data_IF_691810919946
#
_entry.id   IF_691810919946
#
_cell.length_a   1.000
_cell.length_b   1.000
_cell.length_c   1.000
_cell.angle_alpha   90.00
_cell.angle_beta   90.00
_cell.angle_gamma   90.00
#
_symmetry.space_group_name_H-M   'P 1'
#
loop_
_entity.id
_entity.type
_entity.pdbx_description
1 polymer ?
#
# COMPACT_ATOMS: atom_id res chain seq x y z
N UNK A 1 23.48 -48.50 21.37
CA UNK A 1 22.40 -48.38 22.16
C UNK A 1 21.96 -47.41 21.38
N UNK A 2 20.56 -47.60 20.91
CA UNK A 2 19.17 -46.69 20.46
C UNK A 2 18.97 -45.90 21.27
N UNK A 3 18.60 -44.43 20.78
CA UNK A 3 18.30 -43.45 21.77
C UNK A 3 17.02 -42.27 20.83
N UNK A 4 15.71 -43.43 20.04
CA UNK A 4 14.91 -42.64 19.75
C UNK A 4 14.34 -41.31 20.20
N UNK A 5 14.45 -40.16 19.48
CA UNK A 5 13.81 -39.08 19.54
C UNK A 5 12.54 -39.38 19.86
N UNK A 6 11.44 -38.81 20.39
CA UNK A 6 10.16 -39.28 21.09
C UNK A 6 8.62 -38.73 19.50
N UNK A 7 7.95 -39.91 19.52
CA UNK A 7 7.51 -39.27 18.06
C UNK A 7 6.08 -38.04 18.65
N UNK A 8 6.38 -37.26 17.85
CA UNK A 8 5.33 -35.91 17.89
C UNK A 8 4.12 -36.76 17.22
N UNK A 9 3.60 -37.20 17.64
CA UNK A 9 2.08 -37.83 17.65
C UNK A 9 1.55 -36.42 18.03
N UNK A 10 0.91 -35.52 17.20
CA UNK A 10 -0.35 -34.28 17.61
C UNK A 10 -0.77 -33.63 16.32
N UNK A 11 -1.49 -33.74 15.28
CA UNK A 11 -2.03 -33.12 14.44
C UNK A 11 -2.40 -31.78 15.11
N UNK A 12 -1.33 -30.85 15.61
CA UNK A 12 -1.99 -29.46 15.64
C UNK A 12 -3.45 -29.11 14.40
N UNK A 13 -4.21 -28.88 14.52
CA UNK A 13 -5.03 -28.23 12.96
C UNK A 13 -4.76 -27.16 13.18
N UNK A 14 -3.41 -26.73 11.90
CA UNK A 14 -2.77 -26.09 11.86
C UNK A 14 -4.35 -24.67 11.59
N UNK A 15 -4.75 -24.08 12.47
CA UNK A 15 -5.65 -22.93 12.42
C UNK A 15 -5.20 -22.30 10.74
N UNK A 16 -6.13 -22.78 10.07
CA UNK A 16 -5.54 -22.54 8.31
C UNK A 16 -5.74 -20.50 8.46
N UNK A 17 -4.48 -20.20 8.57
CA UNK A 17 -4.20 -18.49 8.20
C UNK A 17 -5.07 -18.27 6.68
N UNK A 18 -5.70 -17.41 7.58
CA UNK A 18 -6.63 -16.43 6.56
C UNK A 18 -6.05 -14.55 6.88
N UNK A 19 -5.40 -14.35 5.12
CA UNK A 19 -4.91 -13.28 5.22
C UNK A 19 -6.03 -12.69 5.15
N UNK A 20 -5.52 -11.28 5.77
CA UNK A 20 -6.97 -10.01 5.67
C UNK A 20 -7.44 -9.51 4.17
N UNK A 21 -6.79 -9.65 3.23
CA UNK A 21 -7.43 -10.05 2.04
C UNK A 21 -6.48 -11.05 1.19
N UNK A 22 -7.53 -11.65 -0.31
CA UNK A 22 -7.09 -12.56 -1.34
C UNK A 22 -7.63 -12.37 -1.93
N UNK A 23 -6.88 -11.44 -3.27
CA UNK A 23 -7.75 -10.63 -4.59
C UNK A 23 -7.78 -12.53 -5.83
N UNK A 24 -7.39 -13.42 -5.06
CA UNK A 24 -8.14 -14.75 -6.51
C UNK A 24 -9.64 -15.41 -5.67
N UNK A 25 -9.59 -15.00 -4.37
CA UNK A 25 -10.42 -15.83 -3.48
C UNK A 25 -10.93 -16.71 -4.09
N UNK A 26 -11.94 -17.58 -4.82
CA UNK A 26 -12.17 -18.89 -5.37
C UNK A 26 -11.83 -19.31 -6.37
N UNK A 27 -11.29 -17.96 -7.55
CA UNK A 27 -10.89 -18.29 -9.24
C UNK A 27 -9.52 -18.34 -8.92
N UNK A 28 -9.00 -18.87 -10.02
CA UNK A 28 -7.04 -19.46 -9.81
C UNK A 28 -6.79 -17.77 -9.96
N UNK A 29 -7.21 -17.01 -10.59
CA UNK A 29 -6.39 -15.80 -10.56
C UNK A 29 -7.07 -14.40 -10.54
N UNK A 30 -6.03 -13.45 -10.05
CA UNK A 30 -6.79 -12.39 -10.07
C UNK A 30 -7.06 -11.56 -11.11
N UNK A 31 -7.55 -11.59 -12.34
CA UNK A 31 -8.18 -11.36 -13.35
C UNK A 31 -9.77 -10.74 -12.74
N UNK A 32 -10.64 -10.70 -12.26
CA UNK A 32 -11.84 -10.66 -11.95
C UNK A 32 -11.56 -9.29 -10.99
N UNK A 33 -10.59 -9.75 -10.37
CA UNK A 33 -10.20 -8.41 -9.40
C UNK A 33 -9.87 -6.98 -9.77
N UNK A 34 -8.85 -7.07 -10.83
CA UNK A 34 -8.17 -6.08 -11.84
C UNK A 34 -9.37 -5.84 -12.43
N UNK A 35 -10.22 -6.59 -12.90
CA UNK A 35 -11.57 -6.08 -14.07
C UNK A 35 -11.63 -4.89 -13.24
N UNK A 36 -12.68 -5.60 -11.41
CA UNK A 36 -13.79 -4.87 -10.99
C UNK A 36 -13.20 -3.95 -10.17
N UNK A 37 -11.38 -3.41 -9.80
CA UNK A 37 -10.59 -2.34 -9.39
C UNK A 37 -10.79 -1.10 -10.47
N UNK A 38 -10.70 -1.61 -11.90
CA UNK A 38 -10.60 -0.59 -12.61
C UNK A 38 -11.86 -0.14 -13.01
N UNK A 39 -12.85 -0.58 -12.93
CA UNK A 39 -14.47 -0.08 -13.49
C UNK A 39 -14.46 0.84 -12.16
N UNK A 40 -14.59 0.16 -11.04
CA UNK A 40 -14.45 1.01 -9.69
C UNK A 40 -13.80 2.41 -9.48
N UNK A 41 -12.09 2.30 -9.93
CA UNK A 41 -11.57 3.48 -9.51
C UNK A 41 -11.96 4.46 -11.09
N UNK A 42 -12.29 3.78 -12.30
CA UNK A 42 -13.06 5.28 -12.88
C UNK A 42 -14.79 5.49 -12.37
N UNK A 43 -15.47 4.94 -11.79
CA UNK A 43 -16.54 5.37 -11.06
C UNK A 43 -16.29 6.60 -10.01
N UNK A 44 -15.28 6.36 -9.10
CA UNK A 44 -14.56 7.22 -8.07
C UNK A 44 -13.98 8.55 -8.66
N UNK A 45 -13.02 8.52 -9.79
CA UNK A 45 -12.84 9.44 -10.49
C UNK A 45 -13.86 10.16 -10.83
N UNK A 46 -14.54 10.05 -11.57
CA UNK A 46 -15.59 10.40 -12.41
C UNK A 46 -16.36 11.37 -11.54
N UNK A 47 -16.96 10.40 -10.30
CA UNK A 47 -17.51 11.02 -9.13
C UNK A 47 -16.95 12.04 -8.52
N UNK A 48 -15.73 11.76 -8.13
CA UNK A 48 -15.06 12.89 -7.09
C UNK A 48 -14.51 14.29 -8.05
N UNK A 49 -14.36 13.79 -9.33
CA UNK A 49 -13.83 15.03 -9.98
C UNK A 49 -15.03 16.14 -10.83
N UNK A 50 -16.44 15.46 -10.55
CA UNK A 50 -17.27 15.56 -11.05
C UNK A 50 -17.47 17.20 -9.76
N UNK A 51 -17.01 16.27 -8.34
CA UNK A 51 -17.92 17.29 -7.29
C UNK A 51 -16.50 18.48 -6.92
N UNK A 52 -14.83 17.83 -7.03
CA UNK A 52 -14.19 18.52 -6.55
C UNK A 52 -13.04 19.32 -7.78
N UNK A 53 -13.97 18.70 -9.13
CA UNK A 53 -13.07 19.35 -9.75
C UNK A 53 -12.23 21.33 -9.80
N UNK A 54 -13.39 21.88 -9.72
CA UNK A 54 -13.03 23.31 -9.14
C UNK A 54 -11.77 23.38 -7.82
N UNK A 55 -12.22 22.48 -7.04
CA UNK A 55 -10.95 22.58 -5.98
C UNK A 55 -9.28 22.26 -6.64
N UNK A 56 -9.68 21.53 -7.01
CA UNK A 56 -8.63 20.35 -7.64
C UNK A 56 -7.88 21.94 -8.18
N UNK A 57 -8.90 22.50 -9.33
CA UNK A 57 -8.00 23.24 -10.47
C UNK A 57 -7.51 24.51 -9.81
N UNK A 58 -8.17 25.07 -8.68
CA UNK A 58 -7.70 26.64 -7.58
C UNK A 58 -6.49 25.97 -6.41
N UNK A 59 -6.67 24.83 -6.15
CA UNK A 59 -5.23 24.39 -5.62
C UNK A 59 -3.87 23.97 -6.80
N UNK A 60 -4.40 23.84 -8.13
CA UNK A 60 -3.16 23.34 -8.79
C UNK A 60 -2.65 24.93 -9.05
N UNK A 61 -3.57 26.27 -9.07
CA UNK A 61 -2.95 27.47 -9.49
C UNK A 61 -2.21 28.36 -8.37
N UNK A 62 -2.31 27.58 -7.50
CA UNK A 62 -1.32 27.88 -5.86
C UNK A 62 0.05 27.62 -6.47
N UNK A 63 0.58 26.74 -7.15
CA UNK A 63 1.81 25.80 -7.28
C UNK A 63 2.33 25.11 -6.21
N UNK A 64 1.37 25.12 -4.92
CA UNK A 64 1.63 23.97 -3.94
C UNK A 64 1.91 22.23 -5.04
N UNK A 65 1.53 21.63 -6.08
CA UNK A 65 1.08 20.49 -6.75
C UNK A 65 2.22 20.92 -8.16
N UNK A 66 2.90 19.96 -8.29
CA UNK A 66 4.02 20.08 -9.52
C UNK A 66 3.30 19.94 -10.47
N UNK A 67 3.43 21.14 -11.93
CA UNK A 67 2.54 20.48 -12.98
C UNK A 67 2.81 18.95 -13.09
N UNK A 68 3.13 17.69 -12.77
CA UNK A 68 3.71 16.41 -13.09
C UNK A 68 2.64 15.55 -12.84
N UNK A 69 1.99 16.31 -11.10
CA UNK A 69 0.74 15.27 -10.68
C UNK A 69 -0.71 15.63 -11.10
N UNK A 70 -1.57 14.67 -11.77
CA UNK A 70 -2.36 14.76 -12.42
C UNK A 70 -4.00 15.16 -11.52
N UNK A 71 -5.25 15.35 -12.33
CA UNK A 71 -6.43 15.75 -10.98
C UNK A 71 -6.68 14.55 -10.53
N UNK A 72 -6.95 13.16 -10.96
CA UNK A 72 -6.95 12.61 -10.64
C UNK A 72 -6.17 11.75 -9.26
N UNK A 73 -4.74 12.57 -9.14
CA UNK A 73 -3.94 12.39 -8.49
C UNK A 73 -3.93 13.02 -7.33
N UNK A 74 -4.33 14.29 -7.81
CA UNK A 74 -5.31 15.40 -6.33
C UNK A 74 -6.04 14.60 -5.76
N UNK A 75 -7.28 13.89 -6.33
CA UNK A 75 -8.26 13.50 -5.83
C UNK A 75 -8.04 12.76 -5.10
N UNK A 76 -7.00 12.10 -5.71
CA UNK A 76 -6.41 10.40 -4.31
C UNK A 76 -6.01 11.11 -2.92
N UNK A 77 -5.36 12.80 -3.19
CA UNK A 77 -4.78 13.14 -2.02
C UNK A 77 -5.86 13.39 -1.02
N UNK A 78 -7.30 13.95 -1.40
CA UNK A 78 -8.64 14.53 -1.00
C UNK A 78 -9.20 13.17 -0.46
N UNK A 79 -9.17 12.26 -1.03
CA UNK A 79 -9.95 11.05 -0.57
C UNK A 79 -9.21 10.28 0.96
N UNK A 80 -7.56 10.57 0.90
CA UNK A 80 -6.41 9.99 1.64
C UNK A 80 -7.24 11.24 2.74
N UNK A 81 -7.28 12.34 2.51
CA UNK A 81 -7.26 13.29 3.72
C UNK A 81 -8.85 12.56 4.45
N UNK A 82 -10.14 13.00 3.99
CA UNK A 82 -11.16 12.48 4.71
C UNK A 82 -11.04 10.54 4.93
N UNK A 83 -10.78 9.54 4.61
CA UNK A 83 -10.48 8.24 4.67
C UNK A 83 -9.75 8.57 6.51
N UNK A 84 -8.65 8.61 6.23
CA UNK A 84 -7.81 9.06 7.63
C UNK A 84 -8.59 9.93 8.63
N UNK A 85 -9.13 11.10 8.36
CA UNK A 85 -10.10 11.94 9.15
C UNK A 85 -11.01 10.86 10.02
N UNK A 86 -11.82 10.36 9.38
CA UNK A 86 -12.83 9.37 9.78
C UNK A 86 -12.28 8.07 10.19
N UNK A 87 -11.09 7.53 9.86
CA UNK A 87 -10.65 6.29 10.46
C UNK A 87 -9.81 6.15 11.75
N UNK A 88 -9.64 7.65 12.10
CA UNK A 88 -8.82 7.97 12.85
C UNK A 88 -9.07 8.80 13.76
N UNK A 89 -10.48 9.67 13.64
CA UNK A 89 -10.80 10.83 15.02
C UNK A 89 -11.49 10.41 16.07
N UNK A 90 -10.72 11.48 16.82
CA UNK A 90 -10.49 11.36 18.28
C UNK A 90 -8.96 10.57 18.66
N UNK A 91 -8.51 9.77 17.75
CA UNK A 91 -7.09 9.40 18.59
C UNK A 91 -5.62 10.73 18.26
N UNK A 92 -5.91 11.95 17.73
CA UNK A 92 -5.01 13.10 17.75
C UNK A 92 -5.09 13.76 19.01
N UNK A 93 -4.69 13.84 19.91
CA UNK A 93 -4.54 14.55 21.18
C UNK A 93 -4.01 15.95 21.18
N UNK A 94 -4.09 17.21 21.63
CA UNK A 94 -3.96 18.46 21.36
C UNK A 94 -2.32 18.39 21.60
N UNK A 95 -1.68 17.47 22.47
CA UNK A 95 0.09 17.41 22.71
C UNK A 95 0.77 16.67 21.84
N UNK A 96 0.06 16.19 20.61
CA UNK A 96 0.50 15.16 19.56
C UNK A 96 2.09 16.33 18.52
N UNK A 97 1.55 17.60 18.81
CA UNK A 97 2.77 18.58 18.25
C UNK A 97 4.41 18.31 19.09
N UNK A 98 3.97 18.02 20.71
CA UNK A 98 5.09 18.35 21.33
C UNK A 98 6.24 16.56 21.42
N UNK A 99 5.01 15.92 21.04
CA UNK A 99 5.65 14.17 20.79
C UNK A 99 6.52 13.58 19.69
N UNK A 100 5.70 14.24 18.56
CA UNK A 100 6.13 14.13 16.94
C UNK A 100 7.28 13.73 16.89
N UNK A 101 8.29 15.44 17.64
CA UNK A 101 9.96 15.07 16.72
C UNK A 101 10.53 14.18 17.69
N UNK A 102 9.73 13.66 18.65
CA UNK A 102 10.86 12.54 19.43
C UNK A 102 10.65 11.26 18.46
N UNK A 103 9.00 10.78 18.30
CA UNK A 103 9.05 9.37 17.35
C UNK A 103 9.41 9.75 15.95
N UNK A 104 9.56 10.87 15.04
CA UNK A 104 10.36 11.52 13.93
C UNK A 104 12.14 11.13 14.53
N UNK A 105 12.24 11.32 15.51
CA UNK A 105 13.89 11.10 16.26
C UNK A 105 14.54 9.80 16.32
N UNK A 106 13.21 8.59 16.86
CA UNK A 106 13.18 7.13 17.35
C UNK A 106 13.39 6.53 15.53
N UNK A 107 12.36 7.29 14.97
CA UNK A 107 12.52 6.17 13.66
C UNK A 107 14.00 6.58 12.63
N UNK A 108 14.52 7.96 12.90
CA UNK A 108 15.54 7.94 12.39
C UNK A 108 17.03 6.79 12.80
N UNK A 109 17.12 6.58 14.02
CA UNK A 109 17.62 6.14 14.96
C UNK A 109 17.50 4.44 14.01
N UNK A 110 16.69 3.96 13.47
CA UNK A 110 16.36 2.80 13.44
C UNK A 110 17.55 2.41 11.77
N UNK A 111 18.20 3.27 11.36
CA UNK A 111 18.95 3.08 10.42
C UNK A 111 20.63 2.62 11.55
N UNK A 112 20.44 1.69 12.73
CA UNK A 112 21.81 1.83 13.47
C UNK A 112 21.55 0.87 14.22
N UNK A 113 23.08 0.39 14.77
CA UNK A 113 22.78 -1.02 15.80
C UNK A 113 21.64 -1.14 16.99
N UNK A 114 21.56 0.12 16.83
CA UNK A 114 19.92 0.40 17.95
C UNK A 114 18.72 0.09 17.49
N UNK A 115 18.62 -0.69 16.26
CA UNK A 115 17.24 -0.75 15.10
C UNK A 115 16.43 -2.11 16.82
N UNK A 116 16.66 -2.91 17.41
CA UNK A 116 15.96 -3.84 17.82
C UNK A 116 15.59 -2.63 19.13
N UNK A 117 16.27 -2.22 19.87
CA UNK A 117 15.74 -1.29 20.91
C UNK A 117 15.15 -0.50 20.20
N UNK A 118 15.43 0.21 19.55
CA UNK A 118 14.35 1.63 19.24
C UNK A 118 12.92 1.23 19.03
N UNK A 119 12.69 -0.30 18.12
CA UNK A 119 11.55 -0.94 17.67
C UNK A 119 10.80 -0.92 18.44
N UNK A 120 11.39 -2.13 19.82
CA UNK A 120 10.67 -2.19 21.60
C UNK A 120 9.73 -0.45 22.06
N UNK A 121 10.55 0.29 21.91
CA UNK A 121 10.67 1.46 22.89
C UNK A 121 9.59 2.44 21.86
N UNK A 122 9.49 2.14 20.42
CA UNK A 122 8.82 3.08 19.25
C UNK A 122 7.11 2.23 19.59
N UNK A 123 7.35 0.85 19.66
CA UNK A 123 6.35 0.07 19.70
C UNK A 123 5.63 0.62 20.82
N UNK A 124 5.99 0.48 22.09
CA UNK A 124 5.23 0.87 23.73
C UNK A 124 4.99 1.94 23.57
N UNK A 125 5.61 3.13 23.29
CA UNK A 125 5.25 4.22 23.28
C UNK A 125 4.45 4.74 22.49
N UNK A 126 3.96 3.96 21.15
CA UNK A 126 3.11 4.27 19.70
C UNK A 126 1.85 3.95 20.48
N UNK A 127 1.79 2.58 21.03
CA UNK A 127 0.80 1.69 21.68
C UNK A 127 -0.01 2.81 23.22
N UNK A 128 0.91 3.23 24.22
CA UNK A 128 0.26 4.27 25.38
C UNK A 128 -0.20 5.20 24.78
N UNK A 129 0.47 6.37 23.70
CA UNK A 129 0.43 7.72 23.03
C UNK A 129 -0.34 7.68 22.31
N UNK A 130 -0.64 6.64 21.33
CA UNK A 130 -0.87 7.15 19.51
C UNK A 130 -2.05 6.16 19.73
N UNK A 131 -2.54 5.11 20.35
CA UNK A 131 -3.73 4.00 20.04
C UNK A 131 -4.48 4.29 21.29
N UNK A 132 -4.86 5.40 21.80
CA UNK A 132 -5.84 5.99 23.09
C UNK A 132 -7.10 6.46 22.31
N UNK A 133 -8.36 5.77 21.93
CA UNK A 133 -9.70 6.61 22.03
C UNK A 133 -9.82 7.81 22.64
N UNK A 134 -9.98 8.79 22.19
CA UNK A 134 -10.22 10.20 22.02
C UNK A 134 -11.73 10.43 21.61
N UNK A 135 -12.18 11.63 22.11
CA UNK A 135 -13.69 11.92 22.13
C UNK A 135 -13.93 12.05 20.89
N UNK A 136 -15.40 11.27 20.34
CA UNK A 136 -15.97 11.30 19.23
C UNK A 136 -16.51 12.55 18.62
N UNK A 137 -16.36 13.46 19.31
CA UNK A 137 -17.01 14.99 19.35
C UNK A 137 -16.03 15.73 18.93
N UNK A 138 -15.34 15.42 17.31
CA UNK A 138 -14.54 16.77 17.02
C UNK A 138 -15.38 17.12 15.74
N UNK A 139 -15.65 18.59 15.97
CA UNK A 139 -15.64 19.81 14.78
C UNK A 139 -14.78 19.60 13.88
N UNK A 140 -14.90 20.02 12.47
CA UNK A 140 -13.77 19.99 11.65
C UNK A 140 -13.01 21.35 11.62
N UNK A 141 -11.73 21.22 11.84
CA UNK A 141 -10.83 22.56 11.78
C UNK A 141 -9.31 22.23 11.37
N UNK A 142 -9.37 23.76 10.74
CA UNK A 142 -7.48 23.01 10.41
C UNK A 142 -6.89 23.08 11.33
N UNK A 143 -6.98 23.01 12.50
CA UNK A 143 -6.31 22.54 13.91
C UNK A 143 -6.05 21.60 14.24
N UNK A 144 -7.26 20.85 13.61
CA UNK A 144 -7.90 19.16 13.99
C UNK A 144 -7.32 18.56 12.56
N UNK A 145 -6.85 19.25 11.42
CA UNK A 145 -6.53 18.52 10.58
C UNK A 145 -4.77 18.45 10.82
N UNK A 146 -4.30 19.72 11.65
CA UNK A 146 -3.33 19.44 11.55
C UNK A 146 -2.87 18.12 12.84
N UNK A 147 -3.49 18.20 13.41
CA UNK A 147 -3.19 17.30 14.65
C UNK A 147 -3.32 15.92 14.33
N UNK A 148 -4.27 16.00 13.17
CA UNK A 148 -4.18 14.19 12.01
C UNK A 148 -2.55 14.28 11.56
N UNK A 149 -1.94 15.40 10.92
CA UNK A 149 -1.07 15.18 10.35
C UNK A 149 0.03 15.19 11.39
N UNK A 150 -0.01 15.44 12.40
CA UNK A 150 0.90 15.55 13.68
C UNK A 150 0.84 13.21 14.15
N UNK A 151 -0.03 12.92 13.89
CA UNK A 151 -0.35 11.51 14.60
C UNK A 151 -0.31 10.85 13.15
N UNK A 152 -0.20 10.86 11.91
CA UNK A 152 0.33 10.45 11.04
C UNK A 152 1.77 10.09 10.84
N UNK A 153 2.24 11.45 10.80
CA UNK A 153 3.73 11.42 11.31
C UNK A 153 4.41 10.90 11.91
N UNK A 154 3.28 10.82 13.39
CA UNK A 154 4.43 9.98 14.69
C UNK A 154 4.01 8.39 14.56
N UNK A 155 2.79 8.17 13.78
CA UNK A 155 2.97 6.70 13.48
C UNK A 155 4.37 6.35 12.40
N UNK A 156 4.81 7.20 11.25
CA UNK A 156 5.55 6.54 11.15
C UNK A 156 5.64 5.98 9.48
N UNK A 157 4.34 5.46 9.26
CA UNK A 157 3.65 4.62 8.47
C UNK A 157 3.23 5.08 6.97
N UNK A 158 3.11 6.59 7.09
CA UNK A 158 2.24 7.20 6.26
C UNK A 158 2.93 8.48 5.79
N UNK A 159 4.61 7.60 5.90
CA UNK A 159 5.46 9.37 5.12
C UNK A 159 5.35 9.75 4.12
N UNK A 160 4.65 9.58 2.96
CA UNK A 160 4.28 9.55 2.10
C UNK A 160 3.26 10.29 1.43
N UNK A 161 2.11 9.97 2.24
CA UNK A 161 0.92 10.23 2.54
C UNK A 161 1.04 11.60 3.29
N UNK A 162 1.69 11.50 4.42
CA UNK A 162 1.70 12.70 5.05
C UNK A 162 2.41 14.16 3.93
N UNK A 163 3.66 13.89 3.58
CA UNK A 163 4.62 14.59 2.52
C UNK A 163 3.26 15.47 1.57
N UNK A 164 2.12 14.40 0.97
CA UNK A 164 1.03 14.66 -0.10
C UNK A 164 0.89 15.93 0.73
N UNK A 165 -0.28 15.39 2.11
CA UNK A 165 -1.34 16.05 2.50
C UNK A 165 -0.82 17.60 3.13
N UNK A 166 0.46 17.61 3.81
CA UNK A 166 0.71 18.87 4.27
C UNK A 166 0.83 19.99 2.83
N UNK A 167 0.61 19.53 1.80
CA UNK A 167 0.87 20.39 0.68
C UNK A 167 -0.46 21.08 0.87
N UNK A 168 -1.61 20.12 0.80
CA UNK A 168 -2.90 20.83 1.14
C UNK A 168 -3.45 21.47 2.36
N UNK A 169 -2.65 21.18 3.47
CA UNK A 169 -2.79 21.98 4.15
C UNK A 169 -1.88 23.02 4.31
N UNK A 170 -0.86 23.71 3.56
CA UNK A 170 -0.24 24.80 3.48
C UNK A 170 -1.95 25.91 2.58
N UNK A 171 -2.62 24.97 2.05
CA UNK A 171 -3.75 25.56 0.98
C UNK A 171 -5.03 25.93 2.20
N UNK A 172 -5.18 24.85 2.88
CA UNK A 172 -6.63 24.98 3.99
C UNK A 172 -6.08 26.63 4.77
N UNK A 173 -4.68 26.52 5.12
CA UNK A 173 -4.43 27.78 5.80
C UNK A 173 -4.12 28.92 5.60
N UNK A 174 -3.67 28.83 4.48
CA UNK A 174 -3.19 30.28 3.82
C UNK A 174 -4.16 31.01 2.66
N UNK A 175 -4.75 30.10 1.76
CA UNK A 175 -5.77 30.36 0.38
C UNK A 175 -7.25 30.13 0.86
N UNK A 176 -7.53 29.00 1.57
CA UNK A 176 -8.83 28.56 1.94
C UNK A 176 -9.37 29.31 3.03
N UNK A 177 -8.99 29.45 4.46
CA UNK A 177 -9.61 30.49 5.42
C UNK A 177 -10.62 29.11 5.85
N UNK A 178 -12.06 30.48 5.87
CA UNK A 178 -12.93 29.89 6.21
C UNK A 178 -13.38 28.46 5.77
N UNK A 179 -13.25 28.72 4.31
CA UNK A 179 -13.74 27.79 3.47
C UNK A 179 -12.99 26.52 3.41
N UNK A 180 -12.44 26.37 4.21
CA UNK A 180 -11.68 25.07 4.34
C UNK A 180 -12.34 24.15 5.34
N UNK A 181 -13.55 24.33 6.13
CA UNK A 181 -14.45 23.99 6.80
C UNK A 181 -15.02 23.05 5.67
N UNK A 182 -16.21 23.73 5.16
CA UNK A 182 -16.87 23.19 3.95
C UNK A 182 -15.67 21.96 2.85
N UNK A 183 -14.77 22.33 2.39
CA UNK A 183 -14.47 21.45 2.00
C UNK A 183 -13.24 20.57 2.68
N UNK A 184 -13.50 20.54 3.87
CA UNK A 184 -12.80 19.47 4.87
C UNK A 184 -14.62 18.12 5.01
N UNK A 185 -15.39 19.26 5.26
CA UNK A 185 -16.83 18.30 5.35
C UNK A 185 -17.05 17.52 4.28
N UNK A 186 -17.65 17.89 2.98
CA UNK A 186 -17.38 17.59 1.99
C UNK A 186 -16.48 16.30 1.65
N UNK A 187 -15.09 16.69 1.83
CA UNK A 187 -13.98 15.60 1.76
C UNK A 187 -14.47 14.43 2.63
N UNK A 188 -14.69 14.54 4.22
CA UNK A 188 -15.33 13.32 4.73
C UNK A 188 -16.75 12.42 4.34
N UNK A 189 -17.29 13.47 3.62
CA UNK A 189 -18.96 12.79 3.09
C UNK A 189 -18.37 11.86 1.91
N UNK A 190 -17.43 12.58 1.19
CA UNK A 190 -16.84 11.45 0.28
C UNK A 190 -16.31 10.29 0.27
N UNK A 191 -15.29 10.29 1.72
CA UNK A 191 -15.26 9.50 1.86
C UNK A 191 -15.58 8.27 2.32
N UNK A 192 -17.06 8.85 2.96
CA UNK A 192 -17.97 8.00 3.71
C UNK A 192 -18.60 7.04 2.33
N UNK A 193 -19.05 8.19 1.74
CA UNK A 193 -19.42 7.54 -0.02
C UNK A 193 -18.13 6.36 -0.41
N UNK A 194 -17.20 6.54 -0.41
CA UNK A 194 -16.36 5.50 -1.01
C UNK A 194 -16.15 4.52 0.02
N UNK A 195 -16.48 4.23 1.00
CA UNK A 195 -16.39 3.10 2.24
C UNK A 195 -17.48 2.55 1.69
N UNK A 196 -18.70 2.93 1.61
CA UNK A 196 -19.73 2.28 1.64
C UNK A 196 -19.70 1.87 0.00
N UNK A 197 -19.21 2.19 -0.51
CA UNK A 197 -19.12 1.64 -2.24
C UNK A 197 -18.04 0.72 -2.55
N UNK A 198 -17.14 0.63 -1.92
CA UNK A 198 -16.12 -0.01 -2.18
C UNK A 198 -16.02 -1.22 -1.18
N UNK A 199 -17.14 -1.14 -0.18
CA UNK A 199 -17.33 -2.75 0.30
C UNK A 199 -18.27 -3.17 -0.75
N UNK A 200 -19.27 -2.51 -1.24
CA UNK A 200 -19.49 -3.37 -2.05
C UNK A 200 -19.13 -4.02 -3.29
N UNK A 201 -17.75 -3.47 -3.88
CA UNK A 201 -17.84 -3.90 -4.66
C UNK A 201 -16.38 -4.31 -4.97
N UNK A 202 -15.71 -4.08 -3.57
CA UNK A 202 -14.28 -4.65 -3.37
C UNK A 202 -14.42 -5.33 -2.39
N UNK A 203 -15.27 -5.12 -1.14
CA UNK A 203 -15.20 -6.00 -0.08
C UNK A 203 -15.42 -7.46 0.13
N UNK A 204 -15.73 -8.43 -0.62
CA UNK A 204 -15.14 -9.37 -1.29
C UNK A 204 -13.99 -9.73 -1.14
N UNK A 205 -12.84 -9.15 -1.70
CA UNK A 205 -11.86 -9.78 -1.66
C UNK A 205 -11.15 -9.35 -0.27
N UNK A 206 -11.51 -8.31 0.25
CA UNK A 206 -10.85 -7.65 2.22
C UNK A 206 -11.87 -8.56 3.19
N UNK A 207 -12.14 -9.13 2.83
CA UNK A 207 -13.54 -9.58 4.06
C UNK A 207 -13.05 -9.92 5.42
N UNK A 208 -12.21 -10.48 5.59
CA UNK A 208 -11.64 -11.32 6.94
C UNK A 208 -10.33 -10.19 7.26
N UNK A 209 -10.43 -8.49 6.76
CA UNK A 209 -9.74 -7.79 7.78
C UNK A 209 -10.18 -7.94 9.01
N UNK A 210 -11.96 -7.63 8.92
CA UNK A 210 -12.60 -7.35 10.75
C UNK A 210 -11.78 -8.53 11.75
N UNK A 211 -12.02 -9.72 10.97
CA UNK A 211 -11.66 -10.66 12.18
C UNK A 211 -10.21 -11.05 12.03
N UNK A 212 -9.40 -10.58 10.81
CA UNK A 212 -8.30 -10.79 11.01
C UNK A 212 -7.40 -9.99 12.07
N UNK A 213 -8.41 -8.84 12.27
CA UNK A 213 -8.10 -7.27 13.17
C UNK A 213 -8.04 -8.13 14.53
N UNK A 214 -9.49 -8.27 15.06
CA UNK A 214 -9.95 -8.85 16.56
C UNK A 214 -8.98 -10.57 16.78
N UNK A 215 -8.76 -11.03 15.67
CA UNK A 215 -8.02 -11.83 16.54
C UNK A 215 -5.97 -12.06 17.01
N UNK A 216 -5.94 -10.51 16.05
CA UNK A 216 -4.57 -10.80 16.06
C UNK A 216 -4.36 -9.02 17.08
N UNK A 217 -5.29 -9.02 17.32
CA UNK A 217 -5.29 -7.39 18.45
C UNK A 217 -4.13 -7.62 19.52
N UNK A 218 -4.07 -8.57 20.26
CA UNK A 218 -3.37 -8.52 21.40
C UNK A 218 -1.19 -9.11 20.67
N UNK A 219 -1.60 -9.60 19.36
CA UNK A 219 -0.26 -10.17 18.69
C UNK A 219 0.43 -8.60 18.38
N UNK A 220 -0.28 -7.19 17.84
CA UNK A 220 0.15 -6.17 17.22
C UNK A 220 0.16 -5.06 18.65
N UNK A 221 0.02 -5.60 19.50
CA UNK A 221 -0.33 -4.49 20.62
C UNK A 221 1.61 -3.57 21.23
N UNK A 222 1.87 -2.97 21.20
CA UNK A 222 3.05 -2.24 21.17
C UNK A 222 4.22 -2.80 20.16
N UNK A 223 3.74 -3.67 19.19
CA UNK A 223 4.49 -3.28 18.42
C UNK A 223 5.27 -2.34 16.93
N UNK A 224 6.42 -2.24 16.30
CA UNK A 224 6.80 -1.24 15.74
C UNK A 224 5.82 -0.93 14.55
N UNK A 225 5.16 -1.65 14.12
CA UNK A 225 4.42 -1.67 12.71
C UNK A 225 2.86 -1.98 13.22
N UNK A 226 2.33 -1.24 14.26
CA UNK A 226 0.93 -1.82 14.82
C UNK A 226 0.13 -1.06 14.11
N UNK A 227 0.44 0.30 13.53
CA UNK A 227 -0.79 0.95 13.12
C UNK A 227 -0.65 0.60 11.37
N UNK A 228 0.65 0.30 11.03
CA UNK A 228 0.27 -0.34 9.31
C UNK A 228 0.07 -2.30 9.41
N UNK A 229 0.13 -3.03 10.55
CA UNK A 229 -1.05 -4.31 10.69
C UNK A 229 -2.17 -3.86 11.05
N UNK A 230 -3.16 -2.85 11.75
CA UNK A 230 -3.91 -2.85 11.97
C UNK A 230 -4.84 -1.88 11.00
N UNK A 231 -4.77 -1.62 9.52
CA UNK A 231 -5.73 -0.92 9.55
C UNK A 231 -6.59 -1.49 8.85
N UNK A 232 -7.73 -0.52 8.11
CA UNK A 232 -8.83 -1.06 8.19
C UNK A 232 -9.20 -1.48 6.76
N UNK A 233 -10.52 -1.59 6.84
CA UNK A 233 -10.72 -2.26 5.71
C UNK A 233 -11.05 -1.79 4.30
N UNK A 234 -11.90 0.18 4.81
CA UNK A 234 -11.45 0.85 3.82
C UNK A 234 -10.04 1.39 3.16
N UNK A 235 -9.47 1.23 4.43
CA UNK A 235 -7.79 1.69 3.83
C UNK A 235 -7.30 0.97 3.08
N UNK A 236 -7.55 -0.64 2.80
CA UNK A 236 -6.86 -1.83 2.09
C UNK A 236 -8.12 -1.42 0.56
N UNK A 237 -9.24 -1.17 0.40
CA UNK A 237 -9.43 -0.18 -0.66
C UNK A 237 -9.06 1.33 -1.91
N UNK A 238 -8.98 1.94 -0.56
CA UNK A 238 -8.44 3.09 -0.57
C UNK A 238 -6.98 3.11 -1.56
N UNK A 239 -5.98 2.20 -0.80
CA UNK A 239 -4.77 1.71 -0.96
C UNK A 239 -4.78 0.82 -2.74
N UNK A 240 -5.98 0.10 -3.14
CA UNK A 240 -5.96 -0.26 -3.98
C UNK A 240 -6.80 0.46 -5.41
N UNK A 241 -7.67 1.22 -4.84
CA UNK A 241 -8.14 2.37 -6.01
C UNK A 241 -6.77 3.79 -6.47
N UNK A 242 -5.97 3.94 -5.03
CA UNK A 242 -5.30 4.76 -5.01
C UNK A 242 -3.98 4.40 -6.38
N UNK A 243 -3.56 2.87 -6.02
CA UNK A 243 -2.89 2.41 -7.04
C UNK A 243 -3.09 2.06 -8.26
N UNK A 244 -4.25 2.00 -8.53
CA UNK A 244 -4.88 1.85 -9.79
C UNK A 244 -4.93 3.49 -10.18
N UNK A 245 -5.13 4.00 -10.20
CA UNK A 245 -5.38 6.12 -10.03
C UNK A 245 -3.13 6.07 -10.24
N UNK A 246 -2.66 5.32 -10.23
CA UNK A 246 -0.83 5.92 -9.91
C UNK A 246 -0.83 5.26 -10.79
N UNK A 247 -1.23 4.19 -11.59
CA UNK A 247 -0.86 3.21 -13.27
C UNK A 247 -1.21 3.95 -14.36
N UNK A 248 -2.53 4.42 -13.84
CA UNK A 248 -3.13 5.40 -15.00
C UNK A 248 -2.58 6.56 -14.97
N UNK A 249 -1.89 7.08 -14.03
CA UNK A 249 -1.33 8.32 -14.52
C UNK A 249 -0.08 8.40 -14.59
N UNK A 250 1.12 6.87 -14.58
CA UNK A 250 2.14 6.97 -15.28
C UNK A 250 2.86 6.03 -16.01
N UNK A 251 1.22 5.54 -16.71
CA UNK A 251 1.21 4.63 -17.72
C UNK A 251 1.84 5.22 -19.04
N UNK A 252 1.78 6.57 -19.40
CA UNK A 252 2.06 7.08 -20.34
C UNK A 252 4.08 6.99 -20.39
N UNK A 253 4.42 7.24 -19.06
CA UNK A 253 5.82 7.32 -19.38
C UNK A 253 6.20 5.99 -19.39
N UNK A 254 5.73 5.67 -18.69
CA UNK A 254 6.11 3.85 -18.15
C UNK A 254 5.91 3.25 -19.68
N UNK A 255 5.42 3.42 -20.58
CA UNK A 255 5.51 2.43 -21.49
C UNK A 255 6.69 3.13 -22.92
N UNK A 256 6.62 4.35 -22.59
CA UNK A 256 8.15 5.27 -23.32
C UNK A 256 9.60 4.49 -22.77
N UNK A 257 9.38 4.01 -22.05
CA UNK A 257 10.68 3.34 -21.19
C UNK A 257 11.27 2.20 -21.90
N UNK A 258 12.72 1.81 -22.34
CA UNK A 258 12.97 1.07 -23.90
C UNK A 258 13.21 -0.35 -22.87
N UNK A 259 13.36 -0.10 -21.77
CA UNK A 259 13.60 -1.41 -20.43
C UNK A 259 12.75 -1.66 -19.57
N UNK A 260 12.27 -2.72 -19.19
CA UNK A 260 11.25 -3.10 -18.20
C UNK A 260 11.70 -3.80 -17.40
N UNK A 261 11.43 -3.80 -15.73
CA UNK A 261 11.89 -4.66 -14.84
C UNK A 261 10.75 -5.30 -13.83
N UNK A 262 10.46 -6.03 -13.33
CA UNK A 262 9.70 -6.45 -12.64
C UNK A 262 10.17 -6.63 -11.24
N UNK A 263 9.97 -5.80 -10.01
CA UNK A 263 10.54 -6.27 -8.57
C UNK A 263 9.63 -7.28 -8.13
N UNK A 264 10.04 -8.36 -7.60
CA UNK A 264 9.60 -9.57 -7.08
C UNK A 264 9.86 -9.44 -5.35
N UNK A 265 9.41 -9.34 -4.75
CA UNK A 265 9.59 -9.40 -3.08
C UNK A 265 9.95 -10.80 -2.38
N UNK A 266 10.81 -11.01 -1.39
CA UNK A 266 10.82 -11.96 -1.32
C UNK A 266 10.06 -12.76 -0.57
N UNK A 267 9.17 -12.71 -0.06
CA UNK A 267 8.21 -13.32 0.32
C UNK A 267 7.34 -14.30 -0.51
N UNK A 268 7.37 -14.20 -2.02
CA UNK A 268 7.31 -14.85 -2.48
C UNK A 268 8.03 -16.04 -3.27
N UNK A 269 9.23 -16.36 -1.99
CA UNK A 269 9.94 -17.12 -1.98
C UNK A 269 9.36 -18.30 -1.29
N UNK A 270 9.13 -19.76 -2.28
CA UNK A 270 8.84 -20.83 -1.39
C UNK A 270 9.60 -21.66 -0.74
N UNK A 271 10.77 -21.52 -1.70
CA UNK A 271 11.80 -22.90 -1.32
C UNK A 271 12.61 -21.88 -0.02
N UNK A 272 13.21 -22.41 1.40
CA UNK A 272 13.37 -22.27 2.07
C UNK A 272 14.90 -22.51 1.90
N UNK A 273 15.77 -23.11 1.23
CA UNK A 273 17.13 -23.32 0.70
C UNK A 273 17.23 -22.27 -0.89
N UNK A 274 16.51 -21.06 -0.89
CA UNK A 274 16.47 -20.20 -1.94
C UNK A 274 18.00 -20.07 -2.44
N UNK A 275 18.58 -20.21 -3.57
CA UNK A 275 19.97 -20.30 -4.25
C UNK A 275 19.91 -18.82 -4.84
N UNK A 276 19.10 -17.85 -4.50
CA UNK A 276 19.14 -16.67 -5.16
C UNK A 276 20.42 -15.85 -4.90
N UNK A 277 21.48 -15.40 -5.67
CA UNK A 277 22.43 -14.51 -5.70
C UNK A 277 22.42 -13.21 -5.52
N UNK A 278 23.61 -12.21 -4.71
CA UNK A 278 23.47 -10.71 -5.21
C UNK A 278 24.00 -10.05 -6.42
N UNK A 279 24.32 -9.51 -7.06
CA UNK A 279 25.08 -9.08 -8.11
C UNK A 279 24.40 -7.84 -8.07
N UNK A 280 25.35 -6.96 -8.01
CA UNK A 280 25.20 -5.34 -8.09
C UNK A 280 23.85 -4.54 -7.28
N UNK A 281 23.98 -5.25 -5.74
CA UNK A 281 23.10 -4.88 -5.16
C UNK A 281 21.46 -5.02 -5.49
N UNK A 282 21.22 -5.58 -6.49
CA UNK A 282 20.08 -6.61 -6.46
C UNK A 282 20.42 -8.02 -6.27
N UNK A 283 19.10 -8.79 -5.99
CA UNK A 283 18.99 -10.30 -5.56
C UNK A 283 18.65 -10.99 -7.04
N UNK A 284 19.06 -11.69 -7.40
CA UNK A 284 18.90 -12.33 -8.95
C UNK A 284 18.39 -13.69 -8.74
N UNK A 285 17.34 -14.63 -9.07
CA UNK A 285 17.02 -15.83 -9.05
C UNK A 285 17.85 -16.76 -9.80
N UNK A 286 18.28 -18.15 -9.11
CA UNK A 286 18.89 -18.60 -9.80
C UNK A 286 18.04 -20.16 -9.99
N UNK A 287 16.54 -19.94 -10.48
CA UNK A 287 15.84 -20.97 -10.42
C UNK A 287 16.48 -22.38 -9.78
N UNK A 288 16.37 -22.70 -8.18
CA UNK A 288 16.56 -23.51 -8.09
C UNK A 288 15.74 -24.40 -7.93
N UNK A 289 14.15 -24.22 -7.84
CA UNK A 289 13.30 -25.74 -7.91
C UNK A 289 12.23 -25.12 -9.22
N UNK A 290 11.21 -25.90 -9.19
CA UNK A 290 10.27 -25.44 -10.59
C UNK A 290 8.86 -25.03 -9.76
N UNK A 291 8.98 -25.08 -8.38
CA UNK A 291 7.60 -25.13 -7.80
C UNK A 291 7.64 -23.96 -7.04
N UNK A 292 8.79 -22.91 -7.39
CA UNK A 292 8.50 -21.39 -6.60
C UNK A 292 8.13 -20.75 -7.34
N UNK A 293 7.67 -19.94 -6.61
CA UNK A 293 6.27 -18.88 -7.40
C UNK A 293 7.50 -17.47 -8.21
N UNK A 294 8.30 -17.67 -7.22
CA UNK A 294 9.90 -16.52 -7.79
C UNK A 294 9.94 -16.68 -9.31
N UNK A 295 10.45 -18.19 -9.21
CA UNK A 295 11.37 -18.96 -9.99
C UNK A 295 10.13 -19.37 -11.74
N UNK A 296 8.82 -19.50 -11.43
CA UNK A 296 7.83 -19.60 -12.56
C UNK A 296 7.70 -18.01 -12.83
N UNK A 297 7.26 -17.02 -12.05
CA UNK A 297 7.16 -15.69 -12.32
C UNK A 297 8.49 -15.25 -13.39
N UNK A 298 9.74 -15.28 -12.96
CA UNK A 298 10.85 -15.03 -13.52
C UNK A 298 11.19 -15.56 -14.81
N UNK A 299 10.82 -16.59 -15.22
CA UNK A 299 10.83 -17.09 -16.24
C UNK A 299 9.46 -16.72 -17.50
N UNK A 300 8.50 -16.56 -17.37
CA UNK A 300 7.52 -16.07 -17.71
C UNK A 300 7.08 -14.82 -17.60
N UNK A 301 8.21 -13.84 -17.43
CA UNK A 301 8.72 -12.68 -17.37
C UNK A 301 9.83 -12.45 -18.32
N UNK A 302 10.37 -13.16 -18.40
CA UNK A 302 11.93 -13.05 -19.30
C UNK A 302 11.53 -13.48 -20.63
N UNK A 303 10.46 -14.50 -21.54
CA UNK A 303 10.21 -14.60 -22.42
C UNK A 303 8.84 -13.54 -22.70
N UNK A 304 8.78 -12.91 -21.86
CA UNK A 304 8.17 -11.59 -22.33
C UNK A 304 9.10 -10.06 -22.60
N UNK A 305 9.69 -10.45 -22.39
CA UNK A 305 11.21 -9.54 -22.66
C UNK A 305 11.04 -8.21 -21.29
N UNK A 306 10.78 -8.98 -20.20
CA UNK A 306 10.75 -8.42 -18.91
C UNK A 306 11.59 -9.09 -17.83
N UNK A 307 12.55 -8.20 -17.64
CA UNK A 307 14.42 -8.61 -16.26
C UNK A 307 12.78 -8.73 -15.24
N UNK A 308 14.01 -9.46 -14.59
CA UNK A 308 13.12 -9.64 -12.83
C UNK A 308 14.10 -9.41 -12.21
N UNK A 309 14.10 -8.50 -10.48
CA UNK A 309 14.86 -8.50 -9.72
C UNK A 309 13.72 -9.04 -8.68
N UNK A 310 14.88 -9.34 -7.48
CA UNK A 310 13.92 -9.71 -6.38
C UNK A 310 14.57 -8.28 -5.01
N UNK A 311 13.57 -7.84 -4.55
CA UNK A 311 13.78 -7.43 -3.61
C UNK A 311 13.54 -7.61 -1.79
N UNK A 312 14.41 -7.13 -1.07
CA UNK A 312 14.62 -7.80 0.39
C UNK A 312 13.21 -6.66 0.73
N UNK A 313 12.68 -7.18 1.55
CA UNK A 313 11.41 -6.65 2.64
C UNK A 313 12.35 -5.31 3.25
N UNK A 314 12.63 -4.00 2.49
CA UNK A 314 13.37 -2.80 3.25
C UNK A 314 12.64 -1.51 3.72
N UNK A 315 13.08 -1.17 4.64
CA UNK A 315 12.58 -0.18 5.25
C UNK A 315 12.98 1.29 4.77
N UNK A 316 13.64 0.81 3.60
CA UNK A 316 14.80 1.84 3.03
C UNK A 316 14.45 1.77 1.57
N UNK A 317 13.57 2.07 0.81
CA UNK A 317 12.87 1.36 -0.43
C UNK A 317 13.72 2.73 -1.71
N UNK A 318 13.16 3.89 -0.62
CA UNK A 318 14.15 5.21 -1.68
C UNK A 318 15.40 5.27 -1.53
N UNK A 319 16.34 4.64 -1.15
CA UNK A 319 17.22 4.28 -0.76
C UNK A 319 17.46 3.28 -2.15
N UNK A 320 17.35 2.19 -1.86
CA UNK A 320 17.44 1.05 -2.94
C UNK A 320 16.93 1.49 -4.43
N UNK A 321 16.20 2.30 -4.36
CA UNK A 321 15.78 3.10 -5.83
C UNK A 321 16.88 3.54 -6.89
N UNK A 322 17.47 4.62 -5.38
CA UNK A 322 18.36 5.65 -6.29
C UNK A 322 18.98 5.19 -7.49
N UNK A 323 19.35 4.05 -7.87
CA UNK A 323 20.24 3.92 -8.80
C UNK A 323 19.40 4.35 -10.63
N UNK A 324 18.15 3.80 -10.35
CA UNK A 324 17.05 4.15 -11.33
C UNK A 324 16.25 5.62 -10.82
N UNK A 325 16.68 6.61 -10.26
CA UNK A 325 16.71 7.79 -10.07
C UNK A 325 17.03 8.88 -11.39
N UNK A 326 15.64 9.50 -11.71
CA UNK A 326 16.04 10.40 -12.59
C UNK A 326 15.78 10.16 -13.95
N UNK A 327 15.99 9.10 -14.13
CA UNK A 327 16.66 8.11 -15.92
C UNK A 327 14.75 8.05 -16.39
N UNK A 328 14.98 7.50 -17.83
CA UNK A 328 13.80 7.60 -18.64
C UNK A 328 14.06 6.24 -19.66
N UNK A 329 14.94 5.32 -19.19
CA UNK A 329 15.04 4.66 -20.04
C UNK A 329 14.93 2.97 -19.49
N UNK A 330 14.28 3.02 -18.18
CA UNK A 330 13.61 1.72 -17.23
C UNK A 330 12.38 2.06 -16.67
N UNK A 331 11.73 1.57 -17.30
CA UNK A 331 10.37 1.28 -16.72
C UNK A 331 10.35 0.38 -15.45
N UNK A 332 9.81 0.76 -13.81
CA UNK A 332 9.65 -0.63 -13.06
C UNK A 332 7.98 -0.92 -12.44
N UNK A 333 8.43 -2.30 -12.77
CA UNK A 333 6.76 -2.62 -11.91
C UNK A 333 6.81 -3.48 -10.67
N UNK A 334 6.33 -2.64 -10.12
CA UNK A 334 6.51 -2.59 -8.24
C UNK A 334 5.34 -3.97 -7.74
N UNK A 335 5.49 -4.67 -7.14
CA UNK A 335 5.06 -5.62 -6.43
C UNK A 335 4.89 -5.33 -5.40
N UNK A 336 3.66 -5.56 -4.37
CA UNK A 336 3.71 -5.59 -2.75
C UNK A 336 2.54 -5.88 -2.25
N UNK A 337 2.12 -6.09 -1.30
CA UNK A 337 1.37 -6.31 -0.97
C UNK A 337 -0.16 -4.92 -0.88
N UNK A 338 -1.39 -5.04 -0.95
CA UNK A 338 -1.89 -3.48 -0.99
C UNK A 338 -1.84 -2.57 -0.46
N UNK A 339 -1.26 -2.64 1.36
CA UNK A 339 -1.04 -1.37 2.22
C UNK A 339 0.48 -1.29 1.83
N UNK A 340 1.21 -1.63 0.84
CA UNK A 340 2.58 -1.06 0.89
C UNK A 340 2.46 -0.40 -0.74
N UNK A 341 1.74 -1.00 -1.23
CA UNK A 341 2.37 -0.45 -3.14
C UNK A 341 1.88 1.11 -3.53
N UNK A 342 0.86 1.56 -2.84
CA UNK A 342 0.38 3.07 -3.02
C UNK A 342 1.83 3.67 -2.39
N UNK A 343 2.39 3.64 -1.48
CA UNK A 343 3.67 4.24 -0.79
C UNK A 343 4.58 4.09 -1.61
N UNK A 344 5.31 2.68 -1.98
CA UNK A 344 5.79 2.48 -3.03
C UNK A 344 5.62 3.44 -4.46
N UNK A 345 4.75 3.28 -4.65
CA UNK A 345 4.16 4.18 -6.04
C UNK A 345 4.85 5.74 -5.90
N UNK A 346 4.38 5.90 -4.80
CA UNK A 346 4.69 7.59 -4.63
C UNK A 346 6.38 8.16 -4.47
N UNK A 347 7.16 6.71 -4.00
CA UNK A 347 8.54 6.37 -3.61
C UNK A 347 9.32 6.63 -4.87
N UNK A 348 8.68 5.93 -5.95
CA UNK A 348 9.22 5.80 -7.37
C UNK A 348 8.82 6.78 -8.06
N UNK A 349 7.90 7.90 -7.94
CA UNK A 349 7.03 8.94 -8.36
C UNK A 349 8.11 10.44 -8.26
N UNK A 350 8.51 10.28 -6.99
CA UNK A 350 9.59 11.46 -6.39
C UNK A 350 10.72 11.34 -6.65
N UNK A 351 10.92 9.85 -6.96
CA UNK A 351 12.45 9.56 -7.89
C UNK A 351 12.38 9.53 -9.27
N UNK A 352 11.66 10.11 -10.15
CA UNK A 352 10.92 10.33 -11.18
C UNK A 352 11.45 9.15 -12.13
N UNK A 353 10.73 7.98 -11.37
CA UNK A 353 11.17 6.73 -12.04
C UNK A 353 9.53 6.29 -12.57
N UNK A 354 9.55 5.84 -14.07
CA UNK A 354 8.40 5.53 -14.83
C UNK A 354 8.28 4.35 -13.73
N UNK A 355 6.36 3.86 -13.79
CA UNK A 355 6.35 3.22 -12.47
C UNK A 355 4.71 2.25 -13.01
N UNK A 356 5.06 1.45 -12.88
CA UNK A 356 3.66 0.42 -12.83
C UNK A 356 3.85 -0.47 -11.64
N UNK A 357 2.04 -0.84 -10.72
CA UNK A 357 1.57 -1.45 -9.78
C UNK A 357 1.23 -2.72 -10.30
N UNK A 358 1.08 -4.00 -9.53
CA UNK A 358 0.89 -5.22 -9.24
C UNK A 358 0.70 -5.79 -7.79
N UNK A 359 -0.43 -6.00 -7.34
CA UNK A 359 -0.38 -6.27 -6.03
C UNK A 359 -0.32 -8.08 -6.22
N UNK A 360 0.11 -7.95 -5.01
CA UNK A 360 0.80 -9.50 -4.64
C UNK A 360 -1.06 -10.34 -4.41
N UNK A 361 -1.42 -11.66 -4.84
CA UNK A 361 -2.49 -12.22 -4.32
C UNK A 361 -3.46 -12.10 -3.11
N UNK A 362 -2.52 -12.20 -2.03
CA UNK A 362 -2.58 -12.37 -0.81
C UNK A 362 -1.28 -11.98 0.21
N UNK A 363 -1.42 -11.37 1.12
CA UNK A 363 -0.32 -11.40 2.49
C UNK A 363 -0.06 -12.45 3.01
N UNK A 364 1.91 -12.80 3.11
CA UNK A 364 1.42 -14.13 4.02
C UNK A 364 3.22 -14.00 4.52
N UNK A 365 4.00 -12.59 4.20
CA UNK A 365 4.82 -12.71 5.05
C UNK A 365 5.26 -12.81 6.07
N UNK A 366 6.42 -13.53 6.68
CA UNK A 366 6.66 -13.23 7.77
C UNK A 366 6.75 -12.62 8.86
N UNK A 367 7.29 -11.53 8.45
CA UNK A 367 7.67 -10.26 9.77
C UNK A 367 6.19 -9.89 9.51
N UNK A 368 5.47 -9.21 9.12
CA UNK A 368 3.96 -8.82 9.12
C UNK A 368 2.80 -9.93 9.48
N UNK A 369 2.42 -10.70 8.16
CA UNK A 369 1.59 -11.45 8.66
C UNK A 369 1.51 -13.07 8.91
N UNK A 370 2.19 -13.88 9.04
CA UNK A 370 1.82 -15.08 9.08
C UNK A 370 3.71 -15.48 10.08
N UNK A 371 3.36 -16.01 10.88
CA UNK A 371 4.76 -16.63 11.80
C UNK A 371 5.39 -17.25 11.03
N UNK A 372 5.26 -18.40 10.08
CA UNK A 372 6.01 -18.71 9.19
C UNK A 372 6.16 -18.65 8.11
N UNK A 373 5.54 -18.00 7.59
CA UNK A 373 5.57 -17.43 6.21
C UNK A 373 4.70 -18.23 5.10
N UNK A 374 3.71 -17.40 4.55
CA UNK A 374 3.45 -17.94 3.30
C UNK A 374 3.42 -17.66 2.15
N UNK A 375 4.32 -18.27 1.08
CA UNK A 375 4.60 -17.82 0.10
C UNK A 375 3.68 -17.45 -1.40
N UNK A 376 3.44 -16.03 -1.20
CA UNK A 376 2.44 -15.48 -2.18
C UNK A 376 2.75 -15.45 -3.85
N UNK A 377 1.65 -14.95 -4.23
CA UNK A 377 2.57 -14.60 -5.99
C UNK A 377 1.26 -13.57 -6.04
N UNK A 378 1.52 -13.53 -8.23
CA UNK A 378 1.18 -12.41 -8.38
C UNK A 378 0.33 -12.52 -9.92
N UNK A 379 -0.44 -12.10 -10.16
CA UNK A 379 -1.05 -12.31 -11.70
C UNK A 379 0.29 -11.92 -12.51
N UNK A 380 0.52 -12.68 -13.15
CA UNK A 380 1.63 -12.83 -14.43
C UNK A 380 1.26 -11.84 -15.57
N UNK A 381 -0.19 -12.32 -15.70
CA UNK A 381 -0.93 -11.95 -17.23
C UNK A 381 -1.13 -10.41 -16.62
N UNK A 382 -1.33 -9.98 -15.77
CA UNK A 382 -1.81 -8.13 -15.14
C UNK A 382 -0.32 -8.10 -15.18
N UNK A 383 0.83 -8.46 -14.90
CA UNK A 383 2.40 -7.78 -15.20
C UNK A 383 2.41 -7.71 -16.63
N UNK A 384 2.28 -8.24 -17.75
CA UNK A 384 2.49 -8.47 -18.97
C UNK A 384 1.35 -7.82 -19.42
N UNK A 385 0.44 -7.24 -19.18
CA UNK A 385 -0.75 -6.61 -19.76
C UNK A 385 -0.49 -4.87 -19.57
N UNK A 386 0.74 -5.07 -18.72
CA UNK A 386 1.37 -3.48 -18.10
C UNK A 386 1.80 -2.98 -19.53
N UNK A 387 2.69 -3.80 -20.29
CA UNK A 387 3.68 -3.79 -21.19
C UNK A 387 3.29 -3.55 -22.42
N UNK A 388 2.14 -4.02 -22.58
CA UNK A 388 1.30 -4.02 -24.12
C UNK A 388 0.85 -2.19 -24.13
N UNK A 389 0.95 -2.18 -25.60
CA UNK A 389 0.66 -1.08 -26.23
C UNK A 389 -0.82 -1.18 -26.39
N UNK A 390 -1.27 -2.24 -26.95
CA UNK A 390 -2.84 -2.52 -27.43
C UNK A 390 -3.38 -2.88 -26.20
N UNK A 391 -2.95 -3.63 -24.88
CA UNK A 391 -3.07 -4.35 -23.85
C UNK A 391 -4.56 -3.47 -23.11
N UNK A 392 -5.94 -3.92 -23.68
CA UNK A 392 -6.81 -3.76 -22.93
C UNK A 392 -8.14 -4.60 -23.59
N UNK A 393 -8.10 -4.68 -24.77
CA UNK A 393 -9.12 -5.26 -25.47
C UNK A 393 -9.59 -6.28 -25.55
N UNK A 394 -9.21 -7.50 -24.97
CA UNK A 394 -9.44 -8.72 -24.90
C UNK A 394 -9.84 -9.46 -23.17
N UNK A 395 -10.24 -8.69 -22.46
CA UNK A 395 -10.23 -9.09 -21.00
C UNK A 395 -11.49 -8.62 -20.52
N UNK A 396 -12.25 -9.65 -21.01
CA UNK A 396 -13.73 -9.51 -20.46
C UNK A 396 -13.84 -10.61 -19.36
N UNK A 397 -14.14 -10.94 -18.39
CA UNK A 397 -13.80 -12.13 -17.86
C UNK A 397 -15.71 -13.11 -18.18
N UNK A 398 -15.63 -14.22 -18.51
CA UNK A 398 -16.31 -15.22 -18.43
C UNK A 398 -17.24 -15.53 -17.10
N UNK A 399 -18.07 -14.24 -16.88
CA UNK A 399 -18.94 -14.10 -15.51
C UNK A 399 -20.04 -15.21 -16.01
N UNK A 400 -19.39 -16.40 -15.55
CA UNK A 400 -20.54 -17.94 -15.15
C UNK A 400 -21.18 -17.00 -13.98
N UNK A 401 -22.29 -16.60 -14.78
CA UNK A 401 -23.63 -16.24 -13.40
C UNK A 401 -24.19 -17.72 -12.81
N UNK A 402 -23.48 -18.02 -11.40
CA UNK A 402 -24.32 -18.56 -11.08
C UNK A 402 -25.75 -18.39 -10.37
N UNK A 403 -26.82 -18.84 -10.87
CA UNK A 403 -28.08 -18.70 -10.40
C UNK A 403 -28.08 -18.65 -9.37
N UNK A 404 -28.62 -18.04 -8.65
CA UNK A 404 -29.62 -17.67 -6.78
C UNK A 404 -30.68 -18.78 -7.25
#
# INVERSE_FOLDING_TARGET
MKTTLPPVAGKTIELSFFPPYNLTQNDTTSDRFYFLLEEFTKKVVDTGLKHFGSDIANFRETGYATNKVSDEELLLELLMTGVFWNTYKGRWQWNLRLITPMFKMLYRLRSTILKSRVDKLRGKLGNRLLNKPGKETLNFSIDQFDNLLYWLSATGDFKMEVKALSRWQDYFYFELQRNSLDLLEEVSAFASWFEDQSKIQLGSYTGNVSSFLQHNKKMYAGREDQFFCTRTQVEYHMNMVGAQIMNNSLRKDFLRTEKKILLLPTCMIKNKECKAKVTDNALICQHCTSDCNVSKTAREMKISGIETVLIWHSSDFSRWLKPWANQNSTGLIGTACVLNLLGGGYEMKNLNIPSQCVFLDYCGCNKHWNKTGIATRINSEQAKALVSLDGKKERTPEIKRKAV
#
